data_IF_388152809976
#
_entry.id   IF_388152809976
#
_cell.length_a   1.000
_cell.length_b   1.000
_cell.length_c   1.000
_cell.angle_alpha   90.00
_cell.angle_beta   90.00
_cell.angle_gamma   90.00
#
_symmetry.space_group_name_H-M   'P 1'
#
loop_
_entity.id
_entity.type
_entity.pdbx_description
1 polymer ?
#
# COMPACT_ATOMS: atom_id res chain seq x y z
N UNK A 1 18.49 4.08 14.74
CA UNK A 1 18.75 3.94 13.22
C UNK A 1 19.08 2.28 12.59
N UNK A 2 18.49 2.14 11.75
CA UNK A 2 18.51 0.78 11.50
C UNK A 2 18.75 0.54 10.06
N UNK A 3 19.34 1.89 9.34
CA UNK A 3 19.91 1.95 8.85
C UNK A 3 20.95 0.25 8.00
N UNK A 4 21.71 -0.08 8.56
CA UNK A 4 22.69 -0.43 8.98
C UNK A 4 22.74 -1.97 8.84
N UNK A 5 21.52 -2.66 9.05
CA UNK A 5 21.07 -3.67 8.72
C UNK A 5 21.15 -4.40 7.12
N UNK A 6 21.85 -5.71 7.14
CA UNK A 6 22.32 -6.19 5.57
C UNK A 6 20.69 -6.34 5.14
N UNK A 7 21.14 -5.77 3.93
CA UNK A 7 19.76 -5.76 2.68
C UNK A 7 18.68 -7.10 2.81
N UNK A 8 19.88 -8.21 2.62
CA UNK A 8 19.11 -9.52 2.42
C UNK A 8 18.18 -10.27 4.09
N UNK A 9 18.79 -9.66 5.15
CA UNK A 9 17.80 -10.06 6.01
C UNK A 9 16.78 -8.53 6.22
N UNK A 10 16.84 -7.81 6.24
CA UNK A 10 15.09 -7.08 5.74
C UNK A 10 14.35 -7.42 4.46
N UNK A 11 14.94 -7.62 3.61
CA UNK A 11 14.38 -8.83 2.48
C UNK A 11 13.51 -10.12 2.97
N UNK A 12 14.49 -10.82 3.67
CA UNK A 12 13.57 -12.07 4.35
C UNK A 12 12.67 -11.38 5.65
N UNK A 13 13.10 -10.41 6.10
CA UNK A 13 11.95 -10.09 6.85
C UNK A 13 10.52 -9.70 6.17
N UNK A 14 10.96 -9.03 5.39
CA UNK A 14 9.87 -8.48 4.64
C UNK A 14 8.86 -9.41 3.82
N UNK A 15 9.84 -10.64 3.75
CA UNK A 15 9.04 -12.08 2.47
C UNK A 15 7.97 -12.17 3.90
N UNK A 16 8.42 -12.44 5.22
CA UNK A 16 7.50 -12.82 6.15
C UNK A 16 6.40 -11.98 6.31
N UNK A 17 7.01 -11.21 6.46
CA UNK A 17 5.73 -10.18 6.60
C UNK A 17 4.77 -10.19 5.63
N UNK A 18 5.22 -9.92 4.54
CA UNK A 18 3.79 -10.30 3.11
C UNK A 18 3.49 -11.68 3.10
N UNK A 19 4.04 -12.73 3.68
CA UNK A 19 3.08 -13.99 3.76
C UNK A 19 1.96 -13.85 4.85
N UNK A 20 2.12 -13.06 5.97
CA UNK A 20 0.75 -13.39 6.97
C UNK A 20 -0.07 -11.54 6.61
N UNK A 21 0.05 -11.21 5.37
CA UNK A 21 -0.99 -10.29 5.02
C UNK A 21 -1.85 -10.94 4.11
N UNK A 22 -3.13 -10.75 4.35
CA UNK A 22 -3.99 -11.29 3.28
C UNK A 22 -3.88 -11.36 1.96
N UNK A 23 -3.78 -9.82 1.07
CA UNK A 23 -3.54 -9.64 0.07
C UNK A 23 -2.35 -10.61 -0.43
N UNK A 24 -1.20 -11.34 0.23
CA UNK A 24 -0.45 -11.83 -0.25
C UNK A 24 -0.46 -13.51 -0.13
N UNK A 25 -1.61 -13.51 1.06
CA UNK A 25 -1.18 -15.42 1.19
C UNK A 25 -1.42 -15.89 0.24
N UNK A 26 -0.65 -17.10 0.52
CA UNK A 26 -0.63 -18.32 -0.49
C UNK A 26 0.03 -18.45 -1.80
N UNK A 27 0.28 -16.99 -2.15
CA UNK A 27 1.56 -16.56 -3.01
C UNK A 27 2.86 -17.83 -2.70
N UNK A 28 3.54 -17.97 -3.85
CA UNK A 28 4.57 -18.84 -3.65
C UNK A 28 5.47 -18.17 -3.47
N UNK A 29 6.66 -19.17 -2.09
CA UNK A 29 7.62 -18.36 -1.60
C UNK A 29 8.94 -17.37 -2.70
N UNK A 30 8.82 -17.92 -3.99
CA UNK A 30 9.94 -17.05 -4.78
C UNK A 30 9.32 -15.94 -4.91
N UNK A 31 7.55 -15.91 -5.50
CA UNK A 31 6.98 -14.60 -5.60
C UNK A 31 6.71 -13.45 -4.52
N UNK A 32 7.10 -13.86 -3.34
CA UNK A 32 7.07 -12.77 -1.98
C UNK A 32 8.66 -12.64 -1.82
N UNK A 33 9.57 -13.37 -2.12
CA UNK A 33 11.19 -13.20 -1.97
C UNK A 33 10.84 -11.80 -3.26
N UNK A 34 10.31 -12.16 -4.54
CA UNK A 34 10.69 -11.11 -5.31
C UNK A 34 9.74 -9.48 -5.20
N UNK A 35 8.97 -9.84 -4.59
CA UNK A 35 8.02 -8.63 -4.23
C UNK A 35 8.96 -7.84 -3.13
N UNK A 36 9.64 -8.61 -2.19
CA UNK A 36 10.27 -7.68 -1.19
C UNK A 36 11.15 -7.24 -1.62
N UNK A 37 11.91 -7.76 -2.61
CA UNK A 37 12.87 -7.21 -3.09
C UNK A 37 13.00 -5.54 -3.79
N UNK A 38 11.19 -5.62 -4.50
CA UNK A 38 11.18 -4.56 -4.80
C UNK A 38 10.11 -3.21 -4.30
N UNK A 39 10.01 -4.08 -3.33
CA UNK A 39 9.25 -2.54 -2.33
C UNK A 39 10.30 -2.17 -1.52
N UNK A 40 9.75 -0.75 -1.31
CA UNK A 40 10.75 0.21 -0.36
C UNK A 40 9.95 0.12 1.01
N UNK A 41 10.79 0.08 1.82
CA UNK A 41 9.86 0.16 3.55
C UNK A 41 10.48 1.58 3.71
N UNK A 42 9.25 1.91 4.11
CA UNK A 42 9.52 3.14 4.59
C UNK A 42 8.21 3.75 5.75
N UNK A 43 8.84 4.75 6.51
CA UNK A 43 7.84 5.11 7.92
C UNK A 43 7.63 6.58 7.89
N UNK A 44 6.40 6.66 8.56
CA UNK A 44 5.62 7.78 8.91
C UNK A 44 5.43 8.47 10.32
N UNK A 45 5.76 9.54 10.89
CA UNK A 45 5.06 10.09 12.07
C UNK A 45 3.70 10.33 12.01
N UNK A 46 3.26 10.45 13.41
CA UNK A 46 1.79 11.07 13.24
C UNK A 46 1.31 12.30 13.08
N UNK A 47 0.28 12.45 12.07
CA UNK A 47 0.34 13.68 11.29
C UNK A 47 0.76 14.05 9.73
N UNK A 48 1.10 13.16 9.64
CA UNK A 48 2.08 12.60 8.31
C UNK A 48 1.30 12.61 7.00
N UNK A 49 1.19 13.47 6.58
CA UNK A 49 0.22 13.24 4.93
C UNK A 49 0.87 12.27 4.32
N UNK A 50 0.62 11.08 3.97
CA UNK A 50 0.84 9.95 3.39
C UNK A 50 0.46 9.93 1.60
N UNK A 51 -1.18 10.67 1.35
CA UNK A 51 -1.11 10.54 0.07
C UNK A 51 -2.24 11.88 0.16
N UNK A 52 -1.83 12.79 -0.76
CA UNK A 52 -2.51 14.27 -0.75
C UNK A 52 -3.91 14.11 -1.43
N UNK A 53 -5.34 14.80 -0.99
CA UNK A 53 -6.53 14.82 -1.57
C UNK A 53 -6.21 15.88 -2.68
N UNK A 54 -7.08 15.00 -3.97
CA UNK A 54 -6.70 15.72 -5.36
C UNK A 54 -5.38 15.96 -5.99
N UNK A 55 -4.36 15.03 -5.38
CA UNK A 55 -3.70 15.06 -6.27
C UNK A 55 -3.04 13.70 -6.74
N UNK A 56 -2.20 13.64 -8.15
CA UNK A 56 -2.26 11.98 -8.58
C UNK A 56 -1.69 11.22 -7.75
N UNK A 57 -2.02 9.80 -7.92
CA UNK A 57 -1.23 8.61 -7.37
C UNK A 57 -0.35 8.15 -7.98
N UNK A 58 1.02 8.35 -7.25
CA UNK A 58 2.61 8.20 -7.51
C UNK A 58 2.85 6.78 -7.40
N UNK A 59 2.41 6.53 -6.16
CA UNK A 59 2.75 5.44 -5.34
C UNK A 59 1.79 4.53 -4.42
N UNK A 60 1.85 3.45 -4.39
CA UNK A 60 0.62 1.96 -3.88
C UNK A 60 1.45 1.34 -2.58
N UNK A 61 0.62 1.89 -1.56
CA UNK A 61 1.28 1.30 -0.47
C UNK A 61 0.72 0.71 0.15
N UNK A 62 0.88 -0.59 1.05
CA UNK A 62 0.52 -1.45 1.84
C UNK A 62 0.98 -1.13 3.55
N UNK A 63 0.16 -0.90 4.45
CA UNK A 63 0.49 -0.83 5.69
C UNK A 63 0.84 -2.23 6.64
N UNK A 64 1.93 -2.36 6.90
CA UNK A 64 2.07 -3.39 7.81
C UNK A 64 2.29 -3.20 9.60
N UNK A 65 2.58 -1.65 9.69
CA UNK A 65 2.43 -1.36 10.97
C UNK A 65 1.51 -0.24 11.36
N UNK A 66 1.03 -0.25 12.63
CA UNK A 66 0.33 1.27 12.31
C UNK A 66 -1.24 1.71 12.03
N UNK A 67 -1.38 2.58 12.05
CA UNK A 67 -3.22 3.20 11.72
C UNK A 67 -3.09 4.35 11.06
N UNK A 68 -4.06 4.64 10.12
CA UNK A 68 -4.05 5.65 9.54
C UNK A 68 -5.19 5.85 8.94
N UNK A 69 -5.37 7.59 9.15
CA UNK A 69 -6.86 7.81 8.43
C UNK A 69 -7.35 8.57 7.21
N UNK A 70 -8.42 7.82 6.21
CA UNK A 70 -8.68 8.18 5.39
C UNK A 70 -9.72 9.88 5.77
N UNK A 71 -9.31 11.07 4.74
CA UNK A 71 -10.13 12.16 5.14
C UNK A 71 -10.37 12.46 3.73
N UNK A 72 -11.38 13.25 3.45
CA UNK A 72 -12.48 13.76 2.46
C UNK A 72 -12.51 15.49 3.07
N UNK A 73 -11.96 16.20 2.58
CA UNK A 73 -12.03 18.00 2.37
C UNK A 73 -12.12 18.09 4.00
N UNK A 74 -10.83 17.50 4.61
CA UNK A 74 -10.74 17.60 6.34
C UNK A 74 -11.36 16.55 7.29
N UNK A 75 -12.63 15.68 6.77
CA UNK A 75 -13.37 15.15 7.29
C UNK A 75 -12.99 13.70 7.52
N UNK A 76 -12.91 12.64 8.63
CA UNK A 76 -12.12 11.63 8.45
C UNK A 76 -13.55 10.31 7.66
N UNK A 77 -13.04 9.76 7.08
CA UNK A 77 -13.95 9.07 6.45
C UNK A 77 -13.98 7.36 6.57
N UNK A 78 -12.68 7.43 7.07
CA UNK A 78 -12.52 5.49 7.37
C UNK A 78 -10.99 5.25 8.14
N UNK A 79 -10.70 4.25 8.55
CA UNK A 79 -9.92 3.94 9.13
C UNK A 79 -8.88 2.97 8.21
N UNK A 80 -7.67 3.09 8.37
CA UNK A 80 -6.61 1.92 7.77
C UNK A 80 -5.69 1.34 8.85
N UNK A 81 -5.27 0.16 8.74
CA UNK A 81 -4.74 -0.77 9.76
C UNK A 81 -3.77 -1.49 9.05
N UNK A 82 -2.99 -2.54 9.72
CA UNK A 82 -2.33 -3.64 9.28
C UNK A 82 -3.04 -4.00 7.89
N UNK A 83 -2.34 -4.52 7.07
CA UNK A 83 -2.98 -5.20 5.89
C UNK A 83 -3.56 -4.29 4.92
N UNK A 84 -4.13 -3.02 5.00
CA UNK A 84 -4.72 -2.57 4.15
C UNK A 84 -4.22 -1.45 3.40
N UNK A 85 -4.09 -1.34 2.24
CA UNK A 85 -4.40 -0.35 0.48
C UNK A 85 -5.47 0.68 0.86
N UNK A 86 -5.19 1.31 -0.04
CA UNK A 86 -6.32 2.70 -0.72
C UNK A 86 -6.44 3.17 -1.81
N UNK A 87 -5.32 3.08 -2.39
CA UNK A 87 -5.16 3.69 -3.87
C UNK A 87 -5.64 2.77 -5.14
N UNK A 88 -5.80 1.54 -5.19
CA UNK A 88 -5.92 0.60 -6.23
C UNK A 88 -6.76 1.27 -7.33
N UNK A 89 -8.07 1.64 -6.91
CA UNK A 89 -9.36 2.38 -7.99
C UNK A 89 -8.84 3.89 -8.49
N UNK A 90 -7.69 4.68 -8.00
CA UNK A 90 -7.37 5.65 -8.75
C UNK A 90 -5.90 5.31 -9.77
N UNK A 91 -5.32 4.32 -9.27
CA UNK A 91 -3.88 4.13 -9.70
C UNK A 91 -4.63 3.30 -11.21
N UNK A 92 -5.24 2.68 -10.87
CA UNK A 92 -5.79 1.45 -12.36
C UNK A 92 -6.50 2.50 -13.31
N UNK A 93 -7.09 3.33 -12.69
CA UNK A 93 -8.12 4.70 -13.88
C UNK A 93 -7.26 5.93 -14.26
N UNK A 94 -6.14 6.32 -13.46
CA UNK A 94 -5.29 6.95 -14.14
C UNK A 94 -6.01 8.45 -13.43
N UNK A 95 -6.49 8.66 -11.87
CA UNK A 95 -7.31 9.78 -11.26
C UNK A 95 -6.50 10.18 -10.28
N UNK A 96 -6.52 11.38 -10.24
CA UNK A 96 -5.92 11.86 -8.67
C UNK A 96 -6.68 11.37 -7.62
N UNK A 97 -6.66 11.03 -6.54
CA UNK A 97 -6.63 10.75 -5.24
C UNK A 97 -8.37 11.50 -4.39
N UNK A 98 -9.43 11.15 -4.23
CA UNK A 98 -10.27 12.29 -4.08
C UNK A 98 -10.07 12.44 -2.65
N UNK A 99 -9.33 11.34 -1.75
CA UNK A 99 -8.91 11.45 -0.30
C UNK A 99 -7.24 11.53 0.29
N UNK A 100 -7.68 12.62 0.89
CA UNK A 100 -6.31 11.93 1.72
C UNK A 100 -6.01 11.10 2.80
N UNK A 101 -5.03 10.56 2.94
CA UNK A 101 -4.90 9.61 3.89
C UNK A 101 -3.48 9.74 5.12
N UNK A 102 -4.16 10.03 6.30
CA UNK A 102 -2.56 11.08 7.15
C UNK A 102 -2.46 9.82 8.36
N UNK A 103 -0.92 9.16 8.54
CA UNK A 103 -0.87 8.39 9.51
C UNK A 103 -1.91 9.23 11.28
N UNK A 104 -2.45 8.16 11.61
CA UNK A 104 -2.89 8.63 12.96
C UNK A 104 -1.16 8.01 14.43
N UNK A 105 -0.81 6.88 13.85
CA UNK A 105 0.14 6.51 14.78
C UNK A 105 1.90 6.39 14.07
N UNK A 106 2.60 6.39 14.48
CA UNK A 106 3.76 5.69 13.86
C UNK A 106 3.42 4.32 12.75
N UNK A 107 3.87 4.81 11.28
CA UNK A 107 3.39 4.36 10.26
C UNK A 107 4.64 3.04 9.32
N UNK A 108 4.68 1.92 9.49
CA UNK A 108 5.45 1.48 8.77
C UNK A 108 4.81 0.84 7.31
N UNK A 109 5.32 1.06 6.20
CA UNK A 109 4.63 0.81 4.82
C UNK A 109 5.33 -0.07 4.26
N UNK A 110 4.69 -0.88 3.46
CA UNK A 110 5.92 -1.17 1.71
C UNK A 110 5.01 -0.34 0.83
N UNK A 111 6.28 0.38 0.18
CA UNK A 111 5.93 0.57 -1.08
C UNK A 111 6.09 0.48 -2.60
N UNK A 112 5.45 0.54 -3.06
CA UNK A 112 5.90 0.27 -4.51
C UNK A 112 5.16 2.09 -5.67
N UNK A 113 6.61 1.84 -6.45
CA UNK A 113 5.90 2.96 -7.28
C UNK A 113 4.92 2.86 -8.37
N UNK A 114 4.72 3.80 -8.76
CA UNK A 114 3.47 3.68 -10.03
C UNK A 114 3.74 2.31 -11.47
N UNK A 115 5.12 3.00 -11.90
CA UNK A 115 5.83 2.03 -12.16
C UNK A 115 5.85 0.74 -12.54
N UNK A 116 6.36 0.33 -11.04
CA UNK A 116 5.77 -0.98 -10.07
C UNK A 116 4.78 -1.57 -10.19
N UNK A 117 4.36 -0.98 -9.67
CA UNK A 117 3.03 -1.23 -9.61
C UNK A 117 2.09 -1.71 -10.96
N UNK A 118 2.53 -0.92 -12.09
CA UNK A 118 1.84 -1.89 -13.37
C UNK A 118 3.09 -2.86 -14.00
N UNK A 119 3.56 -3.02 -13.44
CA UNK A 119 4.75 -4.41 -13.53
C UNK A 119 4.27 -5.15 -12.99
N UNK A 120 3.29 -5.68 -12.00
CA UNK A 120 2.81 -6.71 -11.40
C UNK A 120 2.69 -7.97 -12.10
N UNK A 121 1.09 -7.48 -12.83
CA UNK A 121 0.18 -8.54 -13.99
C UNK A 121 1.42 -9.63 -14.80
N UNK A 122 2.47 -8.73 -14.98
CA UNK A 122 3.21 -9.69 -15.76
C UNK A 122 4.08 -10.93 -15.09
N UNK A 123 4.37 -10.42 -13.86
CA UNK A 123 5.00 -11.28 -12.98
C UNK A 123 4.66 -12.01 -11.39
N UNK A 124 3.32 -11.21 -11.59
CA UNK A 124 2.55 -11.80 -10.39
C UNK A 124 0.99 -11.81 -10.77
N UNK A 125 0.52 -12.86 -11.84
CA UNK A 125 -0.61 -12.33 -12.46
C UNK A 125 -1.68 -12.68 -11.17
N UNK A 126 -1.81 -13.51 -10.13
CA UNK A 126 -2.86 -13.92 -8.98
C UNK A 126 -2.89 -12.21 -8.02
N UNK A 127 -1.85 -12.06 -7.68
CA UNK A 127 -2.11 -10.60 -7.21
C UNK A 127 -2.65 -9.71 -7.65
N UNK A 128 -1.97 -9.51 -8.94
CA UNK A 128 -3.10 -8.79 -10.16
C UNK A 128 -4.91 -8.90 -10.24
N UNK A 129 -5.02 -10.21 -10.16
CA UNK A 129 -6.70 -10.31 -9.80
C UNK A 129 -6.94 -9.75 -8.37
N UNK A 130 -5.84 -9.93 -7.37
CA UNK A 130 -6.33 -9.65 -6.36
C UNK A 130 -6.77 -8.00 -6.09
N UNK A 131 -5.88 -7.17 -6.53
CA UNK A 131 -5.56 -5.58 -6.53
C UNK A 131 -7.16 -5.34 -7.48
N UNK A 132 -6.90 -6.37 -8.47
CA UNK A 132 -8.42 -5.06 -9.46
C UNK A 132 -9.65 -5.93 -8.15
N UNK A 133 -9.79 -6.72 -7.98
CA UNK A 133 -10.77 -6.92 -6.77
C UNK A 133 -10.97 -6.09 -5.82
N UNK A 134 -10.03 -5.49 -5.33
CA UNK A 134 -10.03 -4.51 -4.24
C UNK A 134 -9.92 -3.34 -4.86
N UNK A 135 -9.78 -3.37 -5.76
CA UNK A 135 -10.10 -1.42 -6.76
C UNK A 135 -11.26 -1.57 -6.00
N UNK A 136 -12.20 -2.48 -6.28
CA UNK A 136 -14.04 -2.45 -6.19
C UNK A 136 -14.23 -1.56 -4.82
N UNK A 137 -13.34 -1.84 -4.04
CA UNK A 137 -13.97 -1.37 -2.28
C UNK A 137 -12.81 -0.98 -1.75
N UNK A 138 -12.03 -0.38 -2.38
CA UNK A 138 -10.77 0.24 -1.81
C UNK A 138 -11.16 1.85 -1.67
N UNK A 139 -10.36 2.46 -0.66
CA UNK A 139 -11.18 3.77 0.07
C UNK A 139 -11.18 4.78 -0.68
N UNK A 140 -10.20 4.96 -1.76
CA UNK A 140 -10.70 6.18 -2.81
C UNK A 140 -11.57 6.14 -3.59
N UNK A 141 -12.10 4.42 -4.46
CA UNK A 141 -13.18 4.13 -5.03
C UNK A 141 -14.43 4.36 -4.43
N UNK A 142 -14.58 3.91 -2.90
CA UNK A 142 -15.89 4.34 -1.99
C UNK A 142 -16.28 5.54 -1.52
N UNK A 143 -14.63 6.39 -1.56
CA UNK A 143 -15.05 7.85 -1.16
C UNK A 143 -15.93 8.97 -2.50
N UNK A 144 -16.19 7.92 -3.75
CA UNK A 144 -16.68 8.29 -4.74
C UNK A 144 -18.02 8.53 -4.93
N UNK A 145 -18.48 7.59 -4.24
CA UNK A 145 -20.33 6.95 -3.76
C UNK A 145 -20.40 7.66 -2.82
N UNK A 146 -20.18 8.98 -2.19
CA UNK A 146 -20.74 9.84 -1.49
C UNK A 146 -20.84 11.07 -1.18
#
# INVERSE_FOLDING_TARGET
MWTDAPRHETDDDLAVTLRSLDLFAGLPSHELDELATRCDVSSAHPGQVIQAQDVPVRLWHVIVGGHAVVQRDGTPIGLLARGDTWSEHSLLNGLPSPTAVVALSPLTLLTLSRRQFFEIPEQHPVLAGRLVARSATSADRLALLV
#
